data_IF_613836241568
#
_entry.id   IF_613836241568
#
_cell.length_a   1.000
_cell.length_b   1.000
_cell.length_c   1.000
_cell.angle_alpha   90.00
_cell.angle_beta   90.00
_cell.angle_gamma   90.00
#
_symmetry.space_group_name_H-M   'P 1'
#
loop_
_entity.id
_entity.type
_entity.pdbx_description
1 polymer ?
#
# COMPACT_ATOMS: atom_id res chain seq x y z
N UNK A 1 11.65 -6.55 10.04
CA UNK A 1 10.37 -6.59 10.15
C UNK A 1 9.80 -7.57 11.00
N UNK A 2 9.08 -8.36 9.73
CA UNK A 2 8.29 -9.50 10.39
C UNK A 2 9.18 -10.68 11.49
N UNK A 3 10.63 -10.71 11.12
CA UNK A 3 11.20 -11.62 12.24
C UNK A 3 11.69 -11.02 13.59
N UNK A 4 11.52 -9.71 13.55
CA UNK A 4 11.62 -8.83 14.73
C UNK A 4 10.55 -8.90 15.52
N UNK A 5 9.54 -8.92 14.79
CA UNK A 5 7.78 -8.88 15.57
C UNK A 5 7.25 -10.20 16.05
N UNK A 6 8.55 -11.07 15.54
CA UNK A 6 8.08 -12.61 15.66
C UNK A 6 6.61 -13.21 15.04
N UNK A 7 6.52 -12.78 13.65
CA UNK A 7 5.57 -12.68 12.67
C UNK A 7 5.90 -13.51 11.72
N UNK A 8 6.95 -14.65 11.70
CA UNK A 8 7.62 -15.61 10.77
C UNK A 8 6.98 -16.84 11.12
N UNK A 9 5.78 -17.13 11.43
CA UNK A 9 5.58 -18.08 11.85
C UNK A 9 3.78 -18.59 11.75
N UNK A 10 3.60 -19.44 11.63
CA UNK A 10 2.33 -20.57 11.49
C UNK A 10 1.24 -19.31 11.55
N UNK A 11 -0.15 -19.10 10.57
CA UNK A 11 -1.30 -18.67 11.14
C UNK A 11 -1.20 -16.85 10.50
N UNK A 12 0.62 -16.68 10.25
CA UNK A 12 1.10 -15.29 10.28
C UNK A 12 1.22 -15.01 8.55
N UNK A 13 0.73 -13.75 7.87
CA UNK A 13 0.14 -13.08 6.49
C UNK A 13 0.89 -11.87 6.62
N UNK A 14 1.53 -11.73 5.54
CA UNK A 14 1.92 -10.31 5.22
C UNK A 14 0.99 -9.75 3.74
N UNK A 15 0.42 -8.97 4.03
CA UNK A 15 -0.62 -8.07 2.84
C UNK A 15 0.17 -6.64 2.89
N UNK A 16 1.45 -7.10 1.33
CA UNK A 16 1.56 -5.56 0.76
C UNK A 16 1.61 -5.10 -0.16
N UNK A 17 2.32 -4.32 -0.47
CA UNK A 17 1.93 -3.31 -1.84
C UNK A 17 0.27 -2.82 -1.64
N UNK A 18 -0.25 -2.48 -0.93
CA UNK A 18 -1.54 -2.10 -0.88
C UNK A 18 -2.62 -2.98 -1.08
N UNK A 19 -2.24 -4.42 -0.87
CA UNK A 19 -2.66 -5.57 -1.32
C UNK A 19 -2.78 -6.12 -2.48
N UNK A 20 -1.68 -5.71 -3.49
CA UNK A 20 -1.13 -6.55 -4.76
C UNK A 20 -0.31 -7.44 -4.29
N UNK A 21 -0.05 -7.97 -3.01
CA UNK A 21 1.26 -9.12 -2.68
C UNK A 21 0.33 -9.49 -1.33
N UNK A 22 0.24 -11.40 -1.55
CA UNK A 22 -0.22 -11.99 -0.16
C UNK A 22 0.94 -12.88 0.04
N UNK A 23 1.48 -12.58 0.82
CA UNK A 23 2.50 -13.78 1.46
C UNK A 23 2.29 -14.44 2.68
N UNK A 24 2.51 -15.88 2.38
CA UNK A 24 2.46 -16.66 3.84
C UNK A 24 4.06 -16.27 4.54
N UNK A 25 4.09 -16.04 5.63
CA UNK A 25 5.38 -15.40 6.54
C UNK A 25 6.24 -16.81 6.69
N UNK A 26 4.98 -18.11 7.30
CA UNK A 26 6.04 -19.44 8.09
C UNK A 26 6.46 -19.91 6.66
N UNK A 27 5.77 -20.12 5.57
CA UNK A 27 5.71 -20.93 4.60
C UNK A 27 6.75 -20.35 3.19
N UNK A 28 7.17 -18.93 4.10
CA UNK A 28 8.24 -18.17 2.68
C UNK A 28 7.18 -18.06 1.84
N UNK A 29 5.82 -18.18 1.39
CA UNK A 29 5.30 -18.53 -0.19
C UNK A 29 4.28 -16.92 -0.86
N UNK A 30 4.56 -16.78 -1.31
CA UNK A 30 3.23 -16.07 -2.47
C UNK A 30 2.31 -16.91 -2.60
N UNK A 31 1.25 -16.32 -2.23
CA UNK A 31 0.09 -16.93 -2.04
C UNK A 31 -1.40 -16.17 -3.06
N UNK A 32 -1.01 -14.62 -3.60
CA UNK A 32 -0.96 -14.53 -4.27
C UNK A 32 -0.31 -13.35 -4.53
N UNK A 33 -0.51 -12.48 -6.22
CA UNK A 33 -0.17 -11.39 -6.64
C UNK A 33 -0.54 -10.53 -8.09
N UNK A 34 -0.57 -9.45 -7.64
CA UNK A 34 -1.44 -8.70 -8.73
C UNK A 34 -0.40 -7.38 -9.13
N UNK A 35 -0.02 -7.30 -10.29
CA UNK A 35 1.15 -6.48 -11.19
C UNK A 35 0.87 -5.71 -12.22
N UNK A 36 1.11 -4.64 -11.77
CA UNK A 36 1.58 -3.38 -13.13
C UNK A 36 1.79 -4.05 -14.54
N UNK A 37 1.01 -4.00 -15.57
CA UNK A 37 1.93 -4.27 -16.87
C UNK A 37 2.99 -3.63 -17.20
N UNK A 38 3.80 -3.89 -17.65
CA UNK A 38 5.10 -3.62 -18.06
C UNK A 38 4.89 -2.04 -19.37
N UNK A 39 3.88 -2.14 -19.64
CA UNK A 39 3.45 -0.91 -20.87
C UNK A 39 2.73 -0.14 -19.90
N UNK A 40 2.08 -0.24 -19.01
CA UNK A 40 1.52 0.84 -18.35
C UNK A 40 2.27 0.76 -17.11
N UNK A 41 3.53 0.80 -16.85
CA UNK A 41 4.93 1.47 -16.21
C UNK A 41 5.54 1.81 -17.12
N UNK A 42 5.43 1.54 -18.00
CA UNK A 42 6.25 2.60 -19.35
C UNK A 42 5.25 3.81 -18.76
N UNK A 43 4.27 4.22 -19.11
CA UNK A 43 3.44 5.14 -19.46
C UNK A 43 3.39 6.12 -17.86
N UNK A 44 3.71 5.36 -17.48
CA UNK A 44 3.44 6.14 -15.44
C UNK A 44 4.84 6.85 -15.54
N UNK A 45 6.25 6.24 -15.89
CA UNK A 45 7.66 6.53 -15.83
C UNK A 45 7.46 7.79 -17.07
N UNK A 46 7.05 7.69 -18.05
CA UNK A 46 6.34 9.05 -19.17
C UNK A 46 6.04 10.05 -18.82
N UNK A 47 4.78 10.00 -18.19
CA UNK A 47 3.93 11.33 -18.05
C UNK A 47 4.75 11.68 -16.75
N UNK A 48 5.17 10.85 -15.94
CA UNK A 48 5.79 11.69 -14.35
C UNK A 48 6.82 12.53 -14.83
N UNK A 49 7.82 11.72 -15.96
CA UNK A 49 8.65 12.58 -16.38
C UNK A 49 8.61 14.21 -16.83
N UNK A 50 7.93 13.68 -18.07
CA UNK A 50 7.06 15.11 -18.57
C UNK A 50 6.34 16.61 -17.75
N UNK A 51 5.35 15.58 -16.38
CA UNK A 51 5.05 16.64 -15.31
C UNK A 51 6.27 16.89 -14.31
N UNK A 52 7.82 16.28 -14.45
CA UNK A 52 8.80 16.89 -13.34
C UNK A 52 8.62 16.29 -12.61
N UNK A 53 7.90 15.61 -12.50
CA UNK A 53 7.61 14.20 -10.91
C UNK A 53 8.55 13.36 -10.87
N UNK A 54 8.64 13.33 -9.47
CA UNK A 54 9.70 12.25 -9.16
C UNK A 54 8.81 10.72 -9.38
N UNK A 55 9.70 9.82 -9.99
CA UNK A 55 8.30 8.34 -9.59
C UNK A 55 9.85 7.04 -9.31
N UNK A 56 9.10 6.02 -8.55
CA UNK A 56 9.84 4.89 -8.08
C UNK A 56 8.90 3.48 -8.20
N UNK A 57 9.59 2.81 -8.42
CA UNK A 57 9.09 1.15 -8.04
C UNK A 57 10.02 0.36 -7.09
N UNK A 58 9.48 -1.27 -7.24
CA UNK A 58 10.34 -2.16 -6.48
C UNK A 58 10.23 -3.17 -7.28
N UNK A 59 11.63 -3.92 -7.11
CA UNK A 59 11.71 -4.83 -7.60
C UNK A 59 11.15 -6.22 -6.19
N UNK A 60 11.48 -7.33 -6.24
CA UNK A 60 11.17 -8.55 -5.16
C UNK A 60 11.84 -7.60 -4.17
N UNK A 61 13.04 -7.22 -4.00
CA UNK A 61 14.29 -7.05 -3.35
C UNK A 61 14.81 -5.67 -2.58
N UNK A 62 14.03 -4.41 -3.76
CA UNK A 62 14.77 -3.31 -3.59
C UNK A 62 14.13 -2.24 -4.41
N UNK A 63 13.86 -1.32 -3.97
CA UNK A 63 13.74 -0.06 -4.91
C UNK A 63 14.11 0.67 -5.85
N UNK A 64 13.20 0.00 -7.03
CA UNK A 64 13.93 0.73 -8.45
C UNK A 64 13.60 2.34 -8.72
N UNK A 65 14.71 3.02 -8.64
CA UNK A 65 14.68 4.83 -9.46
C UNK A 65 15.61 4.85 -10.65
N UNK A 66 14.58 6.24 -11.01
CA UNK A 66 15.74 6.92 -12.72
C UNK A 66 17.09 7.68 -11.53
N UNK A 67 16.73 7.94 -10.39
CA UNK A 67 17.89 8.99 -10.30
C UNK A 67 17.68 9.13 -8.35
N UNK A 68 18.48 8.83 -7.49
CA UNK A 68 18.69 9.19 -6.20
C UNK A 68 18.04 10.54 -5.64
N UNK A 69 17.21 11.03 -5.62
CA UNK A 69 16.71 12.32 -5.29
C UNK A 69 16.80 13.05 -3.99
N UNK A 70 16.01 13.73 -3.38
CA UNK A 70 15.85 14.17 -2.06
C UNK A 70 14.31 13.14 -1.58
N UNK A 71 13.83 12.97 -2.79
CA UNK A 71 12.17 12.04 -2.81
C UNK A 71 12.77 10.74 -2.07
N UNK A 72 14.01 9.90 -2.62
CA UNK A 72 14.42 8.64 -2.50
C UNK A 72 14.87 8.73 -1.11
N UNK A 73 15.98 9.80 -0.69
CA UNK A 73 16.34 9.76 0.50
C UNK A 73 15.05 9.96 1.80
N UNK A 74 14.33 10.83 1.08
CA UNK A 74 13.28 10.91 2.53
C UNK A 74 12.33 10.15 2.70
N UNK A 75 12.06 9.07 1.57
CA UNK A 75 11.45 7.83 1.65
C UNK A 75 11.88 6.82 2.34
N UNK A 76 12.98 6.67 2.05
CA UNK A 76 13.86 5.35 2.86
C UNK A 76 14.22 5.66 4.23
N UNK A 77 14.11 7.04 4.25
CA UNK A 77 14.41 7.08 6.34
C UNK A 77 13.15 5.81 6.72
N UNK A 78 12.07 5.82 6.18
CA UNK A 78 11.17 5.19 7.11
C UNK A 78 10.90 3.77 6.41
N UNK A 79 11.05 3.54 5.55
CA UNK A 79 11.51 1.74 4.87
C UNK A 79 13.30 1.28 4.68
N UNK A 80 13.90 0.71 5.15
CA UNK A 80 15.38 0.05 4.81
C UNK A 80 14.98 -0.83 3.92
N UNK A 81 15.11 -0.37 3.12
CA UNK A 81 15.39 -1.37 1.42
C UNK A 81 16.18 -0.64 0.41
N UNK A 82 17.01 -1.64 0.07
CA UNK A 82 18.36 -1.34 -0.89
C UNK A 82 17.67 -0.60 -2.33
N UNK A 83 18.11 0.35 -2.39
CA UNK A 83 17.83 1.02 -3.76
C UNK A 83 18.84 1.07 -4.75
N UNK A 84 17.93 0.57 -5.80
CA UNK A 84 18.85 0.63 -7.31
C UNK A 84 18.64 1.73 -8.07
N UNK A 85 19.61 2.61 -8.25
CA UNK A 85 19.15 3.48 -9.58
C UNK A 85 19.78 2.96 -10.61
N UNK A 86 18.68 3.38 -11.70
CA UNK A 86 19.21 2.86 -13.08
C UNK A 86 18.41 3.96 -14.26
N UNK A 87 19.43 4.79 -14.56
CA UNK A 87 18.40 6.05 -15.18
C UNK A 87 17.61 5.49 -16.54
N UNK A 88 18.11 4.32 -17.01
CA UNK A 88 17.31 3.91 -18.42
C UNK A 88 16.20 3.15 -17.85
N UNK A 89 15.64 3.35 -16.24
CA UNK A 89 13.81 2.55 -16.17
C UNK A 89 13.44 3.89 -17.01
N UNK A 90 12.18 3.21 -17.92
CA UNK A 90 10.93 1.79 -17.56
C UNK A 90 11.82 1.09 -18.03
N UNK A 91 12.77 0.94 -19.14
CA UNK A 91 12.97 -0.08 -20.55
C UNK A 91 13.60 -1.10 -19.72
N UNK A 92 14.68 -0.65 -18.61
CA UNK A 92 15.36 -2.25 -17.83
C UNK A 92 14.60 -2.72 -16.96
N UNK A 93 13.13 -2.46 -16.85
CA UNK A 93 12.35 -2.76 -15.99
C UNK A 93 11.50 -4.49 -16.73
N UNK A 94 12.94 -5.30 -15.73
CA UNK A 94 12.70 -6.92 -16.15
C UNK A 94 11.46 -7.44 -15.83
N UNK A 95 10.62 -6.82 -14.68
CA UNK A 95 9.42 -7.77 -13.98
C UNK A 95 8.20 -7.01 -13.22
N UNK A 96 7.25 -6.87 -14.12
CA UNK A 96 5.95 -6.32 -13.72
C UNK A 96 5.82 -5.86 -12.42
N UNK A 97 5.97 -4.51 -12.02
CA UNK A 97 5.51 -4.24 -10.52
C UNK A 97 4.75 -4.05 -9.79
N UNK A 98 4.38 -4.46 -8.46
CA UNK A 98 3.03 -4.77 -7.93
C UNK A 98 2.62 -3.16 -7.30
N UNK A 99 3.54 -1.88 -7.49
CA UNK A 99 2.91 -0.63 -7.04
C UNK A 99 3.98 0.25 -7.32
N UNK A 100 3.83 1.45 -8.20
CA UNK A 100 4.51 2.77 -8.27
C UNK A 100 4.32 3.41 -7.35
N UNK A 101 5.06 4.64 -7.05
CA UNK A 101 5.04 5.61 -6.47
C UNK A 101 5.45 7.16 -7.30
N UNK A 102 4.47 8.20 -7.10
CA UNK A 102 5.19 9.31 -7.70
C UNK A 102 5.24 10.33 -6.59
N UNK A 103 5.93 11.30 -6.28
CA UNK A 103 6.48 12.02 -4.94
C UNK A 103 6.70 13.41 -5.52
N UNK A 104 6.05 14.30 -4.71
CA UNK A 104 6.42 15.58 -5.31
C UNK A 104 6.29 15.99 -3.24
N UNK A 105 7.69 16.38 -2.36
CA UNK A 105 7.38 17.22 -1.33
C UNK A 105 7.11 18.50 -0.94
N UNK A 106 6.94 19.09 -2.18
CA UNK A 106 6.84 20.97 -2.20
C UNK A 106 6.00 20.94 -3.10
N UNK A 107 5.25 20.36 -3.66
CA UNK A 107 4.07 21.01 -4.56
C UNK A 107 2.89 20.15 -5.08
N UNK A 108 2.22 19.64 -3.73
CA UNK A 108 0.93 18.93 -4.09
C UNK A 108 -0.04 19.09 -5.19
N UNK A 109 -0.04 20.97 -5.59
CA UNK A 109 -1.05 20.51 -7.10
C UNK A 109 -0.38 20.59 -8.04
N UNK A 110 0.56 20.53 -8.26
CA UNK A 110 1.64 20.03 -9.11
C UNK A 110 0.94 18.18 -9.46
N UNK A 111 0.98 17.51 -8.34
CA UNK A 111 0.06 15.86 -7.99
C UNK A 111 -0.54 15.93 -8.53
N UNK A 112 -1.98 16.90 -7.78
CA UNK A 112 -3.01 16.89 -8.18
C UNK A 112 -3.53 17.21 -10.03
N UNK A 113 -2.56 18.40 -10.80
CA UNK A 113 -2.44 18.36 -12.01
C UNK A 113 -2.28 16.70 -12.64
N UNK A 114 -1.43 16.29 -12.49
CA UNK A 114 -0.50 15.18 -13.10
C UNK A 114 -1.95 14.20 -12.80
N UNK A 115 -2.16 13.69 -11.26
CA UNK A 115 -3.78 12.94 -11.01
C UNK A 115 -4.38 13.23 -12.25
N UNK A 116 -4.97 14.03 -12.15
CA UNK A 116 -6.24 14.62 -13.02
C UNK A 116 -5.69 14.26 -14.48
N UNK A 117 -4.85 14.65 -15.23
CA UNK A 117 -4.42 14.45 -16.63
C UNK A 117 -3.93 12.98 -16.81
N UNK A 118 -3.59 11.93 -15.63
CA UNK A 118 -3.55 11.00 -16.13
C UNK A 118 -5.21 9.96 -15.77
N UNK A 119 -6.60 10.94 -14.71
CA UNK A 119 -7.18 9.47 -14.97
C UNK A 119 -8.16 8.69 -15.62
N UNK A 120 -8.05 9.87 -17.26
CA UNK A 120 -8.95 9.38 -18.18
C UNK A 120 -8.48 7.81 -18.60
N UNK A 121 -6.77 7.84 -18.95
CA UNK A 121 -5.90 6.84 -19.05
C UNK A 121 -6.19 5.58 -18.12
N UNK A 122 -6.25 5.87 -16.99
CA UNK A 122 -5.73 4.96 -15.83
C UNK A 122 -7.37 3.94 -15.91
N UNK A 123 -7.76 4.87 -16.03
CA UNK A 123 -9.53 4.12 -15.56
C UNK A 123 -9.47 2.72 -16.84
N UNK A 124 -10.04 1.90 -15.60
CA UNK A 124 -10.16 0.51 -15.95
C UNK A 124 -8.64 -0.54 -16.02
N UNK A 125 -7.84 0.38 -15.76
CA UNK A 125 -6.16 -0.21 -15.64
C UNK A 125 -5.64 -0.12 -14.38
N UNK A 126 -5.56 0.89 -13.74
CA UNK A 126 -4.79 1.43 -12.66
C UNK A 126 -5.49 2.02 -11.74
N UNK A 127 -5.68 2.11 -10.69
CA UNK A 127 -6.39 2.52 -9.40
C UNK A 127 -5.23 3.53 -8.75
N UNK A 128 -5.14 5.18 -8.89
CA UNK A 128 -4.09 6.20 -8.35
C UNK A 128 -5.28 6.79 -6.40
N UNK A 129 -4.57 6.24 -5.58
CA UNK A 129 -4.78 7.10 -4.35
C UNK A 129 -3.50 7.97 -3.76
N UNK A 130 -4.31 8.55 -2.83
CA UNK A 130 -2.58 9.53 -1.68
C UNK A 130 -2.77 8.37 -0.83
N UNK A 131 -1.64 7.57 -0.43
CA UNK A 131 -1.01 7.26 1.10
C UNK A 131 -0.50 8.20 1.97
N UNK A 132 -0.08 9.42 1.39
CA UNK A 132 -0.01 10.29 2.74
C UNK A 132 0.14 12.25 1.88
N UNK A 133 0.26 13.28 2.02
CA UNK A 133 0.06 14.24 1.18
C UNK A 133 0.97 13.85 0.01
N UNK A 134 2.09 13.56 0.21
CA UNK A 134 3.22 13.66 -1.00
C UNK A 134 3.92 12.41 -1.99
N UNK A 135 3.24 11.31 -1.65
CA UNK A 135 2.91 10.15 -1.85
C UNK A 135 1.89 9.62 -2.88
N UNK A 136 1.99 10.34 -4.24
CA UNK A 136 0.65 9.00 -4.69
C UNK A 136 0.66 7.75 -5.52
N UNK A 137 0.64 6.90 -4.96
CA UNK A 137 0.40 5.31 -5.19
C UNK A 137 -0.61 5.33 -6.23
N UNK A 138 0.20 4.41 -7.51
CA UNK A 138 -0.26 3.52 -8.60
C UNK A 138 -0.23 2.04 -8.39
N UNK A 139 -1.46 1.52 -8.21
CA UNK A 139 -1.65 -0.23 -8.18
C UNK A 139 -2.64 -0.61 -9.51
N UNK A 140 -2.40 -1.70 -9.68
CA UNK A 140 -3.38 -2.17 -10.16
C UNK A 140 -5.23 -1.99 -10.07
N UNK A 141 -5.92 -1.92 -11.01
CA UNK A 141 -7.17 -1.76 -10.87
C UNK A 141 -7.60 -3.02 -10.14
N UNK A 142 -8.43 -2.48 -9.18
CA UNK A 142 -9.20 -3.66 -8.19
C UNK A 142 -8.05 -3.98 -7.20
N UNK A 143 -7.00 -3.53 -6.81
CA UNK A 143 -6.11 -4.05 -5.74
C UNK A 143 -6.40 -2.55 -4.74
N UNK A 144 -6.80 -2.92 -3.59
CA UNK A 144 -6.66 -2.45 -2.22
C UNK A 144 -6.98 -3.19 -0.71
N UNK A 145 -6.24 -2.87 0.03
CA UNK A 145 -6.60 -3.66 1.22
C UNK A 145 -7.16 -4.72 1.33
N UNK A 146 -9.03 -3.57 1.53
CA UNK A 146 -9.89 -4.87 1.77
C UNK A 146 -9.85 -5.75 0.56
N UNK A 147 -9.89 -5.58 -0.96
CA UNK A 147 -9.47 -7.14 -1.97
C UNK A 147 -8.65 -7.89 -1.35
N UNK A 148 -7.03 -7.98 -0.59
CA UNK A 148 -6.72 -8.66 -0.26
C UNK A 148 -7.19 -9.08 1.29
N UNK A 149 -7.57 -8.85 1.74
CA UNK A 149 -7.99 -9.33 3.25
C UNK A 149 -9.75 -10.17 2.33
N UNK A 150 -10.19 -10.11 1.88
CA UNK A 150 -11.46 -10.70 1.12
C UNK A 150 -10.37 -12.11 0.40
N UNK A 151 -9.21 -11.76 -0.41
CA UNK A 151 -8.48 -12.65 -0.92
C UNK A 151 -8.04 -13.64 0.09
N UNK A 152 -7.69 -13.09 1.35
CA UNK A 152 -7.12 -14.29 1.81
C UNK A 152 -7.83 -14.73 2.68
N UNK A 153 -8.61 -14.18 3.24
CA UNK A 153 -9.78 -14.87 3.97
C UNK A 153 -10.42 -15.88 2.95
N UNK A 154 -10.87 -15.79 1.34
CA UNK A 154 -11.10 -16.99 0.48
C UNK A 154 -10.40 -18.34 0.39
N UNK A 155 -8.44 -17.57 0.57
CA UNK A 155 -7.85 -18.75 0.97
C UNK A 155 -7.50 -19.41 1.98
N UNK A 156 -7.91 -18.83 2.90
CA UNK A 156 -7.79 -19.82 4.27
C UNK A 156 -9.49 -20.42 4.92
N UNK A 157 -10.11 -19.67 3.94
CA UNK A 157 -11.67 -20.57 4.23
C UNK A 157 -12.01 -20.25 5.54
N UNK A 158 -11.94 -18.71 6.05
CA UNK A 158 -12.13 -17.71 6.75
C UNK A 158 -13.35 -16.99 6.72
N UNK A 159 -14.79 -17.09 7.00
CA UNK A 159 -15.82 -15.95 6.78
C UNK A 159 -15.10 -14.61 7.53
N UNK A 160 -15.68 -13.97 6.46
CA UNK A 160 -15.34 -12.54 6.50
C UNK A 160 -15.78 -12.02 7.72
N UNK A 161 -17.16 -12.49 8.78
CA UNK A 161 -17.98 -12.20 9.84
C UNK A 161 -16.59 -12.72 11.19
N UNK A 162 -15.71 -13.14 11.20
CA UNK A 162 -14.89 -13.49 12.18
C UNK A 162 -13.72 -13.05 11.36
N UNK A 163 -13.63 -11.45 11.10
CA UNK A 163 -12.66 -10.58 10.76
C UNK A 163 -12.49 -9.26 11.62
N UNK A 164 -11.68 -9.04 11.83
CA UNK A 164 -11.24 -7.58 12.63
C UNK A 164 -10.38 -6.74 11.75
N UNK A 165 -10.38 -5.80 11.25
CA UNK A 165 -9.23 -4.67 10.88
C UNK A 165 -9.14 -3.33 11.47
N UNK A 166 -7.89 -3.17 11.61
CA UNK A 166 -7.62 -1.78 11.82
C UNK A 166 -6.81 -0.76 10.99
N UNK A 167 -6.91 0.16 11.10
CA UNK A 167 -6.47 1.15 10.41
C UNK A 167 -6.26 2.84 10.45
N UNK A 168 -5.88 3.45 9.97
CA UNK A 168 -5.69 5.07 10.71
C UNK A 168 -5.79 6.55 9.23
N UNK A 169 -5.32 5.31 7.72
CA UNK A 169 -5.14 6.77 6.53
C UNK A 169 -5.78 5.80 6.13
N UNK A 170 -6.49 6.63 4.30
CA UNK A 170 -7.74 6.77 3.61
C UNK A 170 -7.32 5.24 2.44
N UNK A 171 -6.24 4.87 2.53
CA UNK A 171 -6.50 3.62 2.30
C UNK A 171 -6.53 2.12 2.81
N UNK A 172 -6.74 2.40 4.02
CA UNK A 172 -7.19 1.40 5.41
C UNK A 172 -8.72 1.11 5.23
N UNK A 173 -9.32 2.89 4.34
CA UNK A 173 -10.98 2.57 4.68
C UNK A 173 -11.62 0.89 3.76
N UNK A 174 -10.91 0.53 2.69
CA UNK A 174 -11.71 -0.56 1.83
C UNK A 174 -11.36 -1.62 3.26
N UNK A 175 -9.68 -1.84 4.13
CA UNK A 175 -10.23 -3.43 5.22
C UNK A 175 -11.05 -2.78 5.86
N UNK A 176 -11.13 -1.51 6.37
CA UNK A 176 -12.03 -1.47 7.33
C UNK A 176 -13.53 -1.60 7.10
N UNK A 177 -13.79 -1.16 5.81
CA UNK A 177 -15.29 -1.90 5.09
C UNK A 177 -15.51 -3.00 5.04
N UNK A 178 -14.28 -3.95 4.75
CA UNK A 178 -14.50 -5.58 4.07
C UNK A 178 -14.33 -6.43 5.53
N UNK A 179 -14.37 -5.74 6.60
CA UNK A 179 -14.20 -6.96 8.04
C UNK A 179 -15.60 -6.89 8.45
N UNK A 180 -16.11 -7.47 9.44
CA UNK A 180 -16.83 -7.75 10.24
C UNK A 180 -17.00 -6.56 11.39
N UNK A 181 -15.66 -6.15 11.78
CA UNK A 181 -15.87 -5.02 12.52
C UNK A 181 -14.43 -4.48 11.80
N UNK A 182 -14.80 -3.45 11.93
CA UNK A 182 -13.70 -1.99 11.15
C UNK A 182 -13.31 -1.10 12.26
N UNK A 183 -12.34 -0.67 12.82
CA UNK A 183 -11.29 -0.30 13.67
C UNK A 183 -10.76 1.12 13.31
N UNK A 184 -11.42 2.21 13.45
CA UNK A 184 -10.26 3.23 13.54
C UNK A 184 -9.36 3.55 14.43
N UNK A 185 -8.19 3.73 14.45
CA UNK A 185 -7.26 4.44 15.41
C UNK A 185 -7.74 5.89 15.83
N UNK A 186 -7.39 6.38 17.25
CA UNK A 186 -7.64 7.83 17.98
C UNK A 186 -7.30 9.15 17.05
N UNK A 187 -5.87 8.37 16.29
CA UNK A 187 -5.13 9.74 15.17
C UNK A 187 -6.04 9.21 13.68
N UNK A 188 -7.01 8.38 13.04
CA UNK A 188 -6.99 8.03 12.04
C UNK A 188 -7.60 9.48 11.43
N UNK A 189 -7.63 9.75 10.51
CA UNK A 189 -8.79 11.04 9.21
C UNK A 189 -9.59 10.67 9.69
N UNK A 190 -10.24 12.19 9.67
CA UNK A 190 -12.19 11.53 9.39
C UNK A 190 -12.70 10.80 9.10
N UNK A 191 -12.15 10.75 7.03
CA UNK A 191 -13.06 9.71 6.58
C UNK A 191 -12.88 8.26 7.03
N UNK A 192 -11.71 8.36 7.46
CA UNK A 192 -11.43 6.29 8.40
C UNK A 192 -12.38 6.54 9.54
N UNK A 193 -12.25 7.26 10.29
CA UNK A 193 -13.93 7.23 11.58
C UNK A 193 -14.77 7.29 11.07
N UNK A 194 -15.44 8.01 10.33
CA UNK A 194 -16.49 8.05 9.77
C UNK A 194 -17.08 6.56 9.08
N UNK A 195 -16.14 5.58 8.40
CA UNK A 195 -16.47 4.32 8.06
C UNK A 195 -16.07 3.31 8.99
N UNK A 196 -15.92 3.51 10.05
CA UNK A 196 -15.27 2.52 11.11
C UNK A 196 -16.32 2.34 12.47
N UNK A 197 -16.77 0.99 12.32
CA UNK A 197 -17.84 0.66 13.81
C UNK A 197 -16.98 0.87 15.17
N UNK A 198 -15.99 0.66 15.30
CA UNK A 198 -15.25 1.29 16.67
C UNK A 198 -14.03 2.31 16.53
N UNK A 199 -13.96 3.29 17.79
CA UNK A 199 -12.67 4.39 17.54
C UNK A 199 -12.19 3.81 18.51
N UNK A 200 -10.82 3.73 18.55
CA UNK A 200 -9.95 3.75 19.94
C UNK A 200 -9.64 4.70 20.40
N UNK A 201 -9.47 4.36 22.19
CA UNK A 201 -9.73 5.73 22.87
C UNK A 201 -7.94 6.16 22.64
N UNK A 202 -7.17 5.03 22.16
CA UNK A 202 -5.11 5.31 21.90
C UNK A 202 -4.95 5.56 20.41
N UNK A 203 -3.95 6.19 20.04
CA UNK A 203 -3.41 6.39 19.15
C UNK A 203 -2.78 5.11 18.39
N UNK A 204 -1.89 4.86 17.12
CA UNK A 204 -0.94 4.10 16.67
C UNK A 204 0.14 3.68 17.66
N UNK A 205 0.63 5.15 17.96
CA UNK A 205 1.72 4.97 18.57
C UNK A 205 1.40 4.73 20.18
N UNK A 206 -0.06 4.80 20.71
CA UNK A 206 -0.23 4.36 22.48
C UNK A 206 -1.20 3.31 22.04
N UNK A 207 -0.91 2.09 21.74
CA UNK A 207 -0.73 0.61 21.94
C UNK A 207 -2.82 0.77 21.11
N UNK A 208 -3.04 1.48 20.29
CA UNK A 208 -4.31 1.45 20.08
C UNK A 208 -5.10 -0.06 19.65
N UNK A 209 -4.10 -0.99 18.71
CA UNK A 209 -4.09 -2.06 18.36
C UNK A 209 -3.95 -3.16 19.50
N UNK A 210 -3.62 -3.13 20.95
CA UNK A 210 -3.56 -4.13 21.49
C UNK A 210 -5.01 -3.60 22.46
N UNK A 211 -5.83 -2.40 22.49
CA UNK A 211 -6.66 -2.03 22.51
C UNK A 211 -8.14 -2.95 21.86
N UNK A 212 -8.17 -2.90 20.77
CA UNK A 212 -8.81 -3.30 19.55
C UNK A 212 -8.82 -5.35 20.00
N UNK A 213 -7.55 -5.73 20.35
CA UNK A 213 -7.63 -6.59 20.48
C UNK A 213 -8.22 -7.78 21.83
N UNK A 214 -7.61 -6.99 22.73
CA UNK A 214 -8.51 -6.67 24.21
C UNK A 214 -9.66 -6.96 24.08
N UNK A 215 -10.74 -5.90 23.19
CA UNK A 215 -12.42 -5.93 22.85
C UNK A 215 -12.30 -6.81 22.24
N UNK A 216 -12.10 -7.61 20.81
CA UNK A 216 -12.40 -8.11 20.28
C UNK A 216 -12.22 -9.35 19.85
N UNK A 217 -11.17 -9.66 20.10
CA UNK A 217 -10.80 -11.17 20.05
C UNK A 217 -9.83 -12.13 21.43
N UNK A 218 -9.42 -11.00 22.61
CA UNK A 218 -9.55 -12.06 23.98
C UNK A 218 -10.14 -11.84 24.82
N UNK A 219 -11.72 -11.02 24.78
CA UNK A 219 -12.62 -11.04 25.53
C UNK A 219 -13.42 -12.30 25.76
#
# INVERSE_FOLDING_TARGET
>A
ILKELGLDREGCYAIAFNGGLIYDCAAQKTLHRRTIPLEYARVIFEKTQEAGLYCHTYSDTSLLCRHVGEETRIYTQAIHIPVVEDPLLPEHLAKEPCKMIVIDLHDRAKMDAYRAAMEPWAKGKISMFYSSPHYLEHVPEHVSKGHAVKKLCELLQIPLANTVAAGDQENDISMIEAAAVGAAMKNATDAVKASADYITENDCNHSGVAEILRKFILA
#
